data_IF_671747013108
#
_entry.id   IF_671747013108
#
_cell.length_a   1.000
_cell.length_b   1.000
_cell.length_c   1.000
_cell.angle_alpha   90.00
_cell.angle_beta   90.00
_cell.angle_gamma   90.00
#
_symmetry.space_group_name_H-M   'P 1'
#
loop_
_entity.id
_entity.type
_entity.pdbx_description
1 polymer ?
#
# COMPACT_ATOMS: atom_id res chain seq x y z
N UNK A 1 9.82 18.44 14.34
CA UNK A 1 10.81 19.72 14.58
C UNK A 1 10.76 20.79 13.51
N UNK A 2 11.23 21.66 13.49
CA UNK A 2 10.86 23.21 12.86
C UNK A 2 11.89 22.98 12.15
N UNK A 3 11.78 22.83 10.43
CA UNK A 3 12.47 23.10 9.87
C UNK A 3 12.23 24.23 8.76
N UNK A 4 13.04 25.30 9.12
CA UNK A 4 12.94 26.51 8.87
C UNK A 4 13.77 27.36 7.63
N UNK A 5 15.00 26.26 7.40
CA UNK A 5 15.89 26.89 6.37
C UNK A 5 16.26 25.66 5.38
N UNK A 6 16.00 26.38 4.41
CA UNK A 6 16.37 25.70 3.30
C UNK A 6 17.64 24.51 3.07
N UNK A 7 18.68 25.28 3.86
CA UNK A 7 19.89 23.94 3.78
C UNK A 7 19.13 22.21 4.98
N UNK A 8 18.08 22.77 5.92
CA UNK A 8 17.59 21.96 6.81
C UNK A 8 16.17 20.93 6.09
N UNK A 9 15.96 21.57 5.21
CA UNK A 9 14.92 20.91 4.02
C UNK A 9 15.54 20.08 3.15
N UNK A 10 16.98 20.45 2.65
CA UNK A 10 17.27 19.63 1.45
C UNK A 10 18.07 18.30 2.08
N UNK A 11 18.44 18.31 3.67
CA UNK A 11 18.87 17.14 4.49
C UNK A 11 17.59 16.16 4.74
N UNK A 12 16.90 16.46 4.60
CA UNK A 12 15.07 15.60 4.31
C UNK A 12 14.48 15.03 3.09
N UNK A 13 15.87 15.48 1.56
CA UNK A 13 15.13 14.92 0.75
C UNK A 13 15.70 13.54 0.54
N UNK A 14 14.45 12.86 0.04
CA UNK A 14 14.51 11.07 -0.28
C UNK A 14 13.98 10.82 1.09
N UNK A 15 13.96 10.95 2.53
CA UNK A 15 13.54 10.80 3.56
C UNK A 15 11.96 9.72 3.09
N UNK A 16 11.62 8.52 3.55
CA UNK A 16 10.10 8.05 3.70
C UNK A 16 9.39 8.88 4.64
N UNK A 17 7.86 9.18 4.52
CA UNK A 17 7.16 9.49 5.34
C UNK A 17 6.35 8.59 5.88
N UNK A 18 6.34 8.31 7.22
CA UNK A 18 5.41 6.93 7.76
C UNK A 18 4.73 7.65 8.76
N UNK A 19 3.54 6.98 8.70
CA UNK A 19 1.85 6.60 10.09
C UNK A 19 2.31 5.61 10.60
N UNK A 20 1.87 5.17 12.01
CA UNK A 20 2.17 4.44 12.58
C UNK A 20 -0.06 3.41 12.03
N UNK A 21 0.29 2.44 11.78
CA UNK A 21 -1.05 1.89 11.88
C UNK A 21 -2.34 2.50 12.99
N UNK A 22 -2.44 2.89 14.19
CA UNK A 22 -2.78 3.22 15.02
C UNK A 22 -3.42 4.66 14.54
N UNK A 23 -2.34 5.48 13.94
CA UNK A 23 -2.98 7.11 13.70
C UNK A 23 -3.39 7.13 11.99
N UNK A 24 -4.07 5.61 11.54
CA UNK A 24 -4.89 5.79 10.14
C UNK A 24 -5.91 6.08 10.65
N UNK A 25 -6.71 6.91 9.69
CA UNK A 25 -8.34 7.15 9.90
C UNK A 25 -9.18 5.86 9.76
N UNK A 26 -10.03 6.12 9.96
CA UNK A 26 -11.16 5.04 10.25
C UNK A 26 -11.32 4.65 8.68
N UNK A 27 -11.73 3.19 8.41
CA UNK A 27 -12.14 2.82 7.41
C UNK A 27 -13.53 2.56 6.97
N UNK A 28 -13.98 2.68 5.99
CA UNK A 28 -15.61 2.39 6.08
C UNK A 28 -15.84 0.95 5.25
N UNK A 29 -17.07 0.53 5.61
CA UNK A 29 -17.23 -0.97 5.47
C UNK A 29 -16.65 -1.22 3.72
N UNK A 30 -15.99 -2.63 3.76
CA UNK A 30 -15.46 -2.76 2.95
C UNK A 30 -14.39 -1.89 2.38
N UNK A 31 -13.88 -1.00 2.69
CA UNK A 31 -12.58 -0.15 2.32
C UNK A 31 -10.99 -0.77 2.85
N UNK A 32 -10.30 -1.36 2.25
CA UNK A 32 -8.95 -1.75 2.69
C UNK A 32 -7.77 -0.14 1.48
N UNK A 33 -6.79 -0.26 2.74
CA UNK A 33 -5.45 0.39 2.44
C UNK A 33 -4.79 -1.02 1.36
N UNK A 34 -4.33 -0.59 0.53
CA UNK A 34 -3.05 -1.32 -0.10
C UNK A 34 -2.15 -2.12 0.41
N UNK A 35 -1.46 -1.83 1.36
CA UNK A 35 -0.34 -2.76 2.28
C UNK A 35 -0.78 -3.68 2.96
N UNK A 36 -2.20 -3.78 2.95
CA UNK A 36 -3.08 -5.14 4.16
C UNK A 36 -3.05 -5.83 2.70
N UNK A 37 -3.41 -5.86 1.76
CA UNK A 37 -3.35 -6.63 0.80
C UNK A 37 -2.32 -7.25 0.20
N UNK A 38 -1.42 -6.65 -0.11
CA UNK A 38 0.41 -6.78 -1.05
C UNK A 38 0.70 -8.13 0.13
N UNK A 39 0.92 -9.22 -1.28
CA UNK A 39 2.00 -10.44 -0.06
C UNK A 39 0.56 -11.15 -0.03
N UNK A 40 -0.90 -10.95 -0.44
CA UNK A 40 -1.84 -12.16 0.59
C UNK A 40 -1.75 -13.37 -0.73
N UNK A 41 -1.92 -14.60 0.04
CA UNK A 41 -2.27 -15.26 -1.17
C UNK A 41 -3.68 -15.25 -2.37
N UNK A 42 -3.41 -15.48 -3.12
CA UNK A 42 -4.91 -15.33 -4.14
C UNK A 42 -5.73 -16.48 -4.43
N UNK A 43 -6.76 -17.15 -4.16
CA UNK A 43 -7.50 -18.22 -4.60
C UNK A 43 -8.41 -17.89 -5.56
N UNK A 44 -8.86 -19.27 -6.45
CA UNK A 44 -10.27 -19.15 -7.17
C UNK A 44 -11.10 -19.49 -5.89
N UNK A 45 -12.50 -19.64 -6.59
CA UNK A 45 -13.44 -19.93 -5.85
C UNK A 45 -13.56 -21.35 -5.76
N UNK A 46 -12.54 -22.43 -6.39
CA UNK A 46 -12.50 -24.03 -6.39
C UNK A 46 -11.51 -23.79 -5.17
N UNK A 47 -10.94 -23.04 -4.60
CA UNK A 47 -9.82 -23.13 -3.39
C UNK A 47 -8.57 -23.49 -4.17
N UNK A 48 -8.04 -23.56 -5.63
CA UNK A 48 -7.03 -23.44 -6.07
C UNK A 48 -6.54 -21.68 -6.03
N UNK A 49 -4.87 -22.59 -5.45
CA UNK A 49 -3.94 -21.31 -5.38
C UNK A 49 -3.46 -20.50 -6.58
N UNK A 50 -3.72 -19.55 -6.98
CA UNK A 50 -3.02 -19.20 -8.25
C UNK A 50 -1.75 -17.90 -7.96
N UNK A 51 -1.45 -17.79 -7.04
CA UNK A 51 -0.28 -17.01 -6.84
C UNK A 51 -0.43 -16.00 -5.51
N UNK A 52 0.69 -14.76 -5.37
CA UNK A 52 0.11 -14.32 -4.40
C UNK A 52 0.47 -12.51 -4.72
N UNK A 53 -0.69 -11.77 -4.33
CA UNK A 53 -1.04 -10.09 -4.89
C UNK A 53 0.49 -9.46 -4.73
N UNK A 54 1.63 -9.23 -5.21
CA UNK A 54 2.90 -8.38 -5.52
C UNK A 54 2.59 -6.79 -5.86
N UNK A 55 1.18 -6.70 -6.17
CA UNK A 55 1.50 -4.96 -6.78
C UNK A 55 0.04 -4.64 -7.24
N UNK A 56 -0.61 -3.33 -6.75
CA UNK A 56 -1.87 -3.08 -6.61
C UNK A 56 -1.75 -1.50 -7.97
N UNK A 57 -2.61 -1.55 -8.89
CA UNK A 57 -2.25 -0.73 -10.46
C UNK A 57 -3.40 0.34 -10.21
N UNK A 58 -3.64 1.33 -9.44
CA UNK A 58 -4.56 2.42 -9.46
C UNK A 58 -4.71 2.81 -11.38
N UNK A 59 -5.33 2.59 -11.88
CA UNK A 59 -5.97 2.76 -12.88
C UNK A 59 -6.98 3.92 -13.13
N UNK A 60 -7.46 4.62 -11.88
CA UNK A 60 -8.41 5.82 -11.82
C UNK A 60 -9.60 5.19 -11.40
N UNK A 61 -10.53 4.18 -12.12
CA UNK A 61 -11.11 4.18 -12.03
C UNK A 61 -11.70 2.44 -11.29
N UNK A 62 -10.74 2.04 -11.23
CA UNK A 62 -10.89 0.57 -10.40
C UNK A 62 -9.38 -0.17 -9.86
N UNK A 63 -8.77 -0.46 -9.59
CA UNK A 63 -7.77 -1.50 -8.98
C UNK A 63 -7.37 -2.42 -9.80
N UNK A 64 -6.35 -3.02 -10.27
CA UNK A 64 -6.27 -3.52 -10.79
C UNK A 64 -5.29 -4.50 -10.10
N UNK A 65 -5.41 -5.84 -9.83
CA UNK A 65 -4.70 -6.48 -8.92
C UNK A 65 -3.38 -7.26 -9.52
N UNK A 66 -2.06 -7.28 -9.64
CA UNK A 66 -0.97 -8.18 -10.18
C UNK A 66 -0.90 -9.19 -8.78
N UNK A 67 -1.04 -10.63 -10.06
CA UNK A 67 -0.54 -11.53 -9.05
C UNK A 67 0.34 -12.36 -9.91
N UNK A 68 1.31 -13.04 -9.08
CA UNK A 68 2.72 -13.91 -9.32
C UNK A 68 2.39 -14.90 -8.65
N UNK A 69 2.98 -16.10 -9.75
CA UNK A 69 3.24 -17.33 -9.08
C UNK A 69 4.48 -17.33 -8.18
N UNK A 70 4.80 -17.82 -7.15
CA UNK A 70 6.16 -17.49 -6.30
C UNK A 70 7.63 -18.30 -6.95
#
# INVERSE_FOLDING_TARGET
ADVTTRDGAEALRGTIVRISGSQLRSLEPDELFHYQLIGLSVYLESAEKIGALVEIIDSGEVDIYVVRDE
#
